data_IF_772180603630
#
_entry.id   IF_772180603630
#
_cell.length_a   1.000
_cell.length_b   1.000
_cell.length_c   1.000
_cell.angle_alpha   90.00
_cell.angle_beta   90.00
_cell.angle_gamma   90.00
#
_symmetry.space_group_name_H-M   'P 1'
#
loop_
_entity.id
_entity.type
_entity.pdbx_description
1 polymer ?
#
# COMPACT_ATOMS: atom_id res chain seq x y z
N UNK A 1 -19.53 -8.59 -19.32
CA UNK A 1 -18.52 -9.51 -18.74
C UNK A 1 -18.24 -8.89 -17.64
N UNK A 2 -18.39 -8.96 -16.31
CA UNK A 2 -18.03 -8.07 -14.72
C UNK A 2 -16.46 -7.92 -14.92
N UNK A 3 -16.03 -6.65 -14.65
CA UNK A 3 -14.52 -6.56 -14.84
C UNK A 3 -13.92 -6.82 -13.21
N UNK A 4 -13.21 -7.97 -13.30
CA UNK A 4 -12.90 -7.90 -11.50
C UNK A 4 -11.07 -7.51 -11.47
N UNK A 5 -11.64 -6.86 -10.49
CA UNK A 5 -9.91 -6.49 -9.90
C UNK A 5 -8.77 -7.22 -9.53
N UNK A 6 -8.57 -8.18 -10.41
CA UNK A 6 -7.97 -9.33 -10.26
C UNK A 6 -6.27 -9.45 -10.44
N UNK A 7 -4.80 -9.26 -9.85
CA UNK A 7 -3.84 -8.81 -10.23
C UNK A 7 -3.50 -9.75 -11.47
N UNK A 8 -2.63 -9.78 -12.11
CA UNK A 8 -2.15 -9.79 -13.32
C UNK A 8 -0.53 -9.88 -13.54
N UNK A 9 0.74 -10.24 -13.72
CA UNK A 9 1.58 -9.86 -13.90
C UNK A 9 2.45 -10.16 -15.72
N UNK A 10 2.83 -9.11 -15.72
CA UNK A 10 3.28 -8.57 -16.89
C UNK A 10 4.61 -8.60 -17.33
N UNK A 11 5.90 -9.26 -16.27
CA UNK A 11 7.15 -8.94 -16.11
C UNK A 11 8.06 -9.76 -16.87
N UNK A 12 7.76 -10.98 -17.28
CA UNK A 12 8.38 -11.88 -18.86
C UNK A 12 9.20 -11.38 -19.78
N UNK A 13 8.62 -10.17 -20.59
CA UNK A 13 9.46 -9.65 -21.23
C UNK A 13 9.97 -8.16 -20.88
N UNK A 14 10.01 -7.87 -19.79
CA UNK A 14 10.48 -6.23 -19.15
C UNK A 14 12.14 -6.94 -18.65
N UNK A 15 12.71 -5.77 -19.05
CA UNK A 15 14.20 -5.50 -19.46
C UNK A 15 14.32 -4.87 -17.41
N UNK A 16 15.44 -5.28 -17.07
CA UNK A 16 16.10 -5.21 -15.78
C UNK A 16 15.48 -3.65 -14.92
N UNK A 17 15.92 -2.59 -16.50
CA UNK A 17 15.69 -1.64 -15.74
C UNK A 17 14.47 -1.33 -15.73
N UNK A 18 13.45 -1.33 -16.48
CA UNK A 18 11.55 -2.01 -15.95
C UNK A 18 11.22 -2.34 -14.87
N UNK A 19 11.71 -3.57 -14.80
CA UNK A 19 11.59 -3.86 -13.39
C UNK A 19 11.76 -3.20 -11.94
N UNK A 20 13.62 -2.65 -12.30
CA UNK A 20 14.07 -1.62 -11.01
C UNK A 20 12.86 -0.21 -10.87
N UNK A 21 12.52 0.27 -12.44
CA UNK A 21 11.35 1.41 -12.55
C UNK A 21 10.54 1.16 -11.66
N UNK A 22 9.71 -0.25 -12.06
CA UNK A 22 8.48 -0.41 -11.02
C UNK A 22 8.30 -0.47 -9.95
N UNK A 23 9.97 -1.11 -9.57
CA UNK A 23 9.91 -1.39 -7.66
C UNK A 23 9.85 -0.39 -6.88
N UNK A 24 10.14 1.10 -7.82
CA UNK A 24 10.78 2.27 -6.99
C UNK A 24 9.71 3.12 -7.58
N UNK A 25 8.77 2.89 -8.26
CA UNK A 25 7.47 3.38 -8.49
C UNK A 25 6.77 2.96 -7.37
N UNK A 26 6.29 1.83 -6.94
CA UNK A 26 6.17 1.11 -5.57
C UNK A 26 6.65 1.32 -4.35
N UNK A 27 7.88 1.74 -4.19
CA UNK A 27 8.62 2.15 -3.16
C UNK A 27 7.57 3.51 -2.84
N UNK A 28 8.36 4.01 -3.37
CA UNK A 28 7.14 5.84 -3.80
C UNK A 28 5.79 5.61 -2.79
N UNK A 29 5.04 4.92 -3.98
CA UNK A 29 3.29 4.54 -3.25
C UNK A 29 3.17 4.24 -2.29
N UNK A 30 4.38 3.42 -1.51
CA UNK A 30 4.26 2.88 0.10
C UNK A 30 4.81 3.87 0.72
N UNK A 31 5.70 4.80 0.47
CA UNK A 31 6.44 5.89 1.47
C UNK A 31 4.98 6.80 1.83
N UNK A 32 4.21 7.00 -0.04
CA UNK A 32 3.37 7.87 0.32
C UNK A 32 1.96 7.12 1.63
N UNK A 33 1.86 6.14 1.76
CA UNK A 33 0.91 5.51 2.20
C UNK A 33 1.22 5.69 3.24
N UNK A 34 2.35 5.64 4.22
CA UNK A 34 2.73 5.65 5.62
C UNK A 34 2.92 7.49 5.97
N UNK A 35 3.03 8.25 5.17
CA UNK A 35 2.53 9.19 5.51
C UNK A 35 1.17 9.97 5.35
N UNK A 36 0.82 9.33 5.08
CA UNK A 36 -1.36 9.32 4.76
C UNK A 36 -1.77 8.45 6.40
N UNK A 37 -1.25 7.67 6.38
CA UNK A 37 -1.23 7.06 7.84
C UNK A 37 -1.23 7.42 8.99
N UNK A 38 0.05 8.30 8.93
CA UNK A 38 0.10 9.41 10.02
C UNK A 38 -0.81 10.40 10.12
N UNK A 39 -0.79 10.84 8.75
CA UNK A 39 -1.71 12.42 8.72
C UNK A 39 -3.21 11.83 9.58
N UNK A 40 -3.62 10.80 8.71
CA UNK A 40 -4.91 10.53 9.21
C UNK A 40 -5.66 9.74 11.05
N UNK A 41 -3.84 9.35 11.36
CA UNK A 41 -3.88 9.49 12.66
C UNK A 41 -4.24 10.91 13.70
N UNK A 42 -3.36 11.98 12.85
CA UNK A 42 -3.22 13.16 13.97
C UNK A 42 -4.72 13.67 13.18
N UNK A 43 -5.38 13.82 12.28
CA UNK A 43 -6.60 13.93 12.05
C UNK A 43 -7.91 13.31 13.03
N UNK A 44 -7.80 12.23 13.40
CA UNK A 44 -8.65 11.53 14.68
C UNK A 44 -7.98 12.15 15.64
N UNK A 45 -7.14 12.46 16.31
CA UNK A 45 -6.79 13.06 17.17
C UNK A 45 -7.27 14.78 17.35
N UNK A 46 -7.48 15.13 16.37
CA UNK A 46 -7.96 17.10 16.00
C UNK A 46 -9.84 16.91 16.74
N UNK A 47 -9.46 18.08 17.54
CA UNK A 47 -10.89 18.37 17.92
C UNK A 47 -12.16 19.32 16.84
N UNK A 48 -12.28 18.31 15.49
CA UNK A 48 -13.04 18.98 14.77
C UNK A 48 -14.45 18.29 14.30
N UNK A 49 -14.41 17.22 15.34
CA UNK A 49 -15.85 16.25 15.35
C UNK A 49 -16.78 16.40 15.85
N UNK A 50 -18.30 16.71 15.58
CA UNK A 50 -19.41 17.10 15.96
C UNK A 50 -19.69 16.16 17.29
N UNK A 51 -19.47 16.86 18.27
CA UNK A 51 -19.86 15.71 20.10
C UNK A 51 -21.22 15.27 20.25
N UNK A 52 -21.76 15.25 19.29
CA UNK A 52 -23.27 14.50 19.43
C UNK A 52 -23.42 12.77 18.22
N UNK A 53 -22.07 13.18 17.58
CA UNK A 53 -22.01 11.21 16.82
C UNK A 53 -22.10 10.20 17.81
N UNK A 54 -23.15 9.35 17.46
CA UNK A 54 -23.31 8.40 18.18
C UNK A 54 -21.87 7.62 17.53
N UNK A 55 -21.48 6.79 19.12
CA UNK A 55 -20.45 5.76 18.77
C UNK A 55 -18.98 6.77 18.25
N UNK A 56 -18.71 7.85 18.11
CA UNK A 56 -17.77 8.70 17.66
C UNK A 56 -16.19 8.04 18.18
N UNK A 57 -15.92 8.15 19.26
CA UNK A 57 -14.51 7.58 19.96
C UNK A 57 -14.44 6.09 19.53
N UNK A 58 -15.18 5.09 19.72
CA UNK A 58 -15.36 3.92 19.07
C UNK A 58 -15.23 3.94 17.86
N UNK A 59 -15.69 4.27 17.01
CA UNK A 59 -15.44 4.70 15.27
C UNK A 59 -14.22 4.74 15.08
N UNK A 60 -14.05 6.12 15.50
CA UNK A 60 -12.35 6.46 15.17
C UNK A 60 -10.92 6.26 16.11
N UNK A 61 -11.32 5.14 17.15
CA UNK A 61 -10.29 4.78 17.34
C UNK A 61 -10.05 3.25 16.48
N UNK A 62 -11.35 2.62 16.03
CA UNK A 62 -11.41 1.57 15.43
C UNK A 62 -10.96 1.87 13.73
N UNK A 63 -10.55 2.76 13.20
CA UNK A 63 -9.77 3.68 12.18
C UNK A 63 -8.26 3.72 12.59
N UNK A 64 -8.01 4.39 14.04
CA UNK A 64 -6.71 4.13 14.00
C UNK A 64 -6.07 3.21 14.39
N UNK A 65 -6.85 1.61 14.46
CA UNK A 65 -6.28 0.62 15.02
C UNK A 65 -5.95 -0.14 13.02
N UNK A 66 -6.68 0.15 12.29
CA UNK A 66 -7.06 -0.09 11.02
C UNK A 66 -5.52 0.66 9.80
N UNK A 67 -5.59 1.66 10.74
CA UNK A 67 -4.16 2.86 10.17
C UNK A 67 -2.92 2.09 10.62
N UNK A 68 -3.30 1.97 12.18
CA UNK A 68 -1.30 1.27 12.32
C UNK A 68 -1.00 -0.01 11.72
N UNK A 69 -2.34 -1.05 11.61
CA UNK A 69 -2.18 -2.21 10.89
C UNK A 69 -1.76 -2.10 9.33
N UNK A 70 -1.95 -1.37 8.95
CA UNK A 70 -1.85 -0.63 6.98
C UNK A 70 -0.21 -0.10 7.17
N UNK A 71 -0.40 0.67 8.30
CA UNK A 71 0.97 1.19 8.14
C UNK A 71 2.09 0.28 8.44
N UNK A 72 1.59 -0.67 9.61
CA UNK A 72 3.19 -1.99 9.54
C UNK A 72 3.21 -2.63 8.48
N UNK A 73 1.90 -3.12 7.83
CA UNK A 73 2.12 -4.02 6.40
C UNK A 73 2.83 -3.08 5.48
N UNK A 74 3.38 -1.57 5.31
CA UNK A 74 3.12 -0.86 4.51
C UNK A 74 4.94 -1.16 4.83
N UNK A 75 5.41 -0.61 6.12
CA UNK A 75 6.69 -0.82 6.02
C UNK A 75 7.51 -2.12 5.89
N UNK A 76 6.92 -3.35 6.45
CA UNK A 76 7.09 -4.79 5.86
C UNK A 76 7.50 -4.77 4.45
N UNK A 77 6.17 -4.51 3.75
CA UNK A 77 6.48 -4.57 2.47
C UNK A 77 7.55 -3.25 1.66
N UNK A 78 7.93 -2.44 2.59
CA UNK A 78 9.09 -1.68 1.94
C UNK A 78 10.03 -1.74 2.18
N UNK A 79 10.68 -3.01 3.22
CA UNK A 79 11.77 -3.70 3.45
C UNK A 79 12.20 -4.78 2.47
N UNK A 80 10.55 -5.43 2.06
CA UNK A 80 10.61 -6.42 1.12
C UNK A 80 11.18 -5.82 -0.46
N UNK A 81 10.90 -4.78 -0.79
CA UNK A 81 11.27 -4.06 -1.78
C UNK A 81 12.67 -3.23 -1.78
N UNK A 82 13.46 -2.99 -0.47
CA UNK A 82 14.74 -2.64 -0.74
C UNK A 82 15.35 -3.92 -0.76
N UNK A 83 15.31 -5.26 -0.33
CA UNK A 83 15.42 -6.37 -0.56
C UNK A 83 15.64 -6.92 -1.98
N UNK A 84 14.71 -6.58 -2.46
CA UNK A 84 14.49 -6.86 -4.00
C UNK A 84 15.39 -6.27 -4.69
N UNK A 85 14.98 -4.72 -4.72
CA UNK A 85 15.96 -4.27 -5.35
C UNK A 85 17.68 -4.29 -5.78
N UNK A 86 17.47 -4.25 -4.18
CA UNK A 86 19.44 -5.15 -3.81
C UNK A 86 19.43 -6.30 -4.33
N UNK A 87 18.60 -6.99 -4.81
CA UNK A 87 18.77 -8.17 -5.09
C UNK A 87 19.16 -7.87 -6.98
N UNK A 88 18.04 -7.03 -7.69
CA UNK A 88 17.82 -6.78 -9.01
C UNK A 88 18.98 -6.40 -9.29
N UNK A 89 20.24 -5.36 -8.68
CA UNK A 89 21.48 -4.95 -8.49
C UNK A 89 22.52 -6.12 -8.69
N UNK A 90 22.40 -6.78 -8.11
CA UNK A 90 23.42 -7.96 -7.86
C UNK A 90 22.90 -9.10 -8.66
N UNK A 91 21.72 -9.07 -9.50
CA UNK A 91 21.12 -10.51 -10.72
C UNK A 91 22.69 -9.78 -12.21
N UNK A 92 23.54 -9.16 -11.96
CA UNK A 92 23.88 -8.83 -13.15
C UNK A 92 24.65 -9.70 -13.64
N UNK A 93 25.16 -10.94 -12.37
CA UNK A 93 26.04 -11.50 -12.36
C UNK A 93 25.68 -12.85 -13.09
N UNK A 94 24.51 -13.35 -13.38
CA UNK A 94 24.29 -14.93 -13.51
C UNK A 94 23.23 -15.26 -14.76
N UNK A 95 23.81 -15.71 -15.70
CA UNK A 95 23.76 -15.86 -16.94
C UNK A 95 22.70 -16.68 -16.79
N UNK A 96 22.08 -17.79 -16.28
CA UNK A 96 21.27 -18.90 -16.39
C UNK A 96 19.68 -18.50 -16.21
N UNK A 97 19.28 -19.39 -17.32
CA UNK A 97 17.64 -19.39 -17.69
C UNK A 97 16.34 -19.31 -15.83
N UNK A 98 17.46 -20.23 -15.63
CA UNK A 98 16.86 -20.73 -14.17
C UNK A 98 16.70 -19.37 -13.35
N UNK A 99 17.69 -18.80 -13.33
CA UNK A 99 18.06 -18.12 -12.34
C UNK A 99 16.67 -16.85 -12.82
N UNK A 100 16.61 -16.99 -13.80
CA UNK A 100 15.93 -15.71 -15.05
C UNK A 100 13.98 -15.75 -14.48
N UNK A 101 14.03 -16.99 -14.52
CA UNK A 101 12.56 -17.79 -13.99
C UNK A 101 11.92 -17.88 -12.41
N UNK A 102 13.26 -18.05 -11.70
CA UNK A 102 12.95 -17.55 -10.18
C UNK A 102 12.89 -16.26 -10.02
N UNK A 103 13.59 -15.46 -10.71
CA UNK A 103 13.74 -13.96 -10.10
C UNK A 103 12.78 -13.10 -10.63
N UNK A 104 11.60 -13.37 -11.80
CA UNK A 104 10.63 -13.02 -12.16
C UNK A 104 9.38 -13.68 -11.40
N UNK A 105 9.41 -14.67 -10.89
CA UNK A 105 8.48 -15.24 -10.20
C UNK A 105 8.31 -14.71 -8.43
N UNK A 106 9.74 -14.26 -8.24
CA UNK A 106 10.13 -13.06 -6.57
C UNK A 106 9.29 -11.93 -6.95
N UNK A 107 9.90 -11.50 -8.27
CA UNK A 107 9.41 -9.88 -8.34
C UNK A 107 8.01 -10.10 -8.36
N UNK A 108 7.01 -10.87 -9.30
CA UNK A 108 5.36 -11.29 -9.22
C UNK A 108 4.89 -11.18 -8.21
N UNK A 109 5.00 -12.45 -7.17
CA UNK A 109 4.69 -12.39 -5.63
C UNK A 109 4.98 -10.86 -5.29
N UNK A 110 5.62 -10.42 -5.33
CA UNK A 110 5.95 -8.99 -4.08
C UNK A 110 4.66 -7.89 -4.82
N UNK A 111 4.62 -7.63 -6.25
CA UNK A 111 3.80 -6.83 -6.78
C UNK A 111 2.25 -7.56 -6.59
N UNK A 112 2.42 -8.58 -6.27
CA UNK A 112 1.08 -9.49 -6.25
C UNK A 112 0.64 -8.54 -4.41
N UNK A 113 1.40 -8.87 -3.52
CA UNK A 113 1.34 -8.61 -1.99
C UNK A 113 0.86 -6.84 -2.62
N UNK A 114 1.89 -6.14 -2.73
CA UNK A 114 1.25 -4.55 -2.55
C UNK A 114 0.03 -4.33 -3.81
N UNK A 115 -0.19 -4.77 -4.72
CA UNK A 115 -1.78 -5.10 -5.18
C UNK A 115 -2.90 -4.96 -4.31
N UNK A 116 -2.53 -6.39 -3.22
CA UNK A 116 -3.53 -6.51 -2.33
C UNK A 116 -3.30 -5.51 -1.14
N UNK A 117 -2.06 -4.63 -0.89
CA UNK A 117 -2.47 -3.87 0.03
C UNK A 117 -3.18 -2.48 -0.43
N UNK A 118 -2.54 -2.36 -1.47
CA UNK A 118 -3.73 -0.57 -2.17
C UNK A 118 -4.86 -0.77 -2.56
N UNK A 119 -5.48 -2.43 -2.90
CA UNK A 119 -6.77 -2.63 -2.79
C UNK A 119 -7.27 -2.63 -1.38
N UNK A 120 -6.93 -2.63 -0.42
CA UNK A 120 -7.16 -2.74 1.40
C UNK A 120 -6.83 -1.34 1.38
N UNK A 121 -5.92 -0.80 1.48
CA UNK A 121 -5.75 0.62 1.61
C UNK A 121 -6.89 1.85 1.02
N UNK A 122 -7.35 1.75 -0.07
CA UNK A 122 -8.44 2.15 -1.15
C UNK A 122 -10.05 1.52 -0.05
N UNK A 123 -9.64 0.70 -0.03
CA UNK A 123 -11.25 0.62 0.73
C UNK A 123 -11.30 0.96 1.76
N UNK A 124 -10.15 1.03 2.68
CA UNK A 124 -10.28 1.60 3.95
C UNK A 124 -9.89 2.97 3.98
N UNK A 125 -9.74 4.11 3.20
CA UNK A 125 -9.73 5.15 2.52
C UNK A 125 -11.59 5.78 2.25
N UNK A 126 -11.95 4.82 1.35
CA UNK A 126 -13.15 5.11 0.94
C UNK A 126 -14.35 5.45 2.64
N UNK A 127 -14.27 4.00 3.28
CA UNK A 127 -14.69 4.35 4.79
C UNK A 127 -13.99 5.36 5.29
N UNK A 128 -13.14 5.98 5.40
CA UNK A 128 -13.19 6.67 6.36
C UNK A 128 -13.23 7.98 6.03
N UNK A 129 -13.11 8.59 4.05
CA UNK A 129 -13.74 10.11 3.79
C UNK A 129 -15.09 9.68 4.22
N UNK A 130 -15.76 8.93 3.50
CA UNK A 130 -17.64 8.60 4.18
C UNK A 130 -18.01 9.10 5.17
N UNK A 131 -16.75 8.48 6.60
CA UNK A 131 -17.24 8.56 7.71
C UNK A 131 -16.86 10.19 8.27
N UNK A 132 -16.10 10.63 7.77
CA UNK A 132 -15.39 12.01 8.47
C UNK A 132 -16.29 12.92 7.67
N UNK A 133 -17.27 12.97 6.30
CA UNK A 133 -17.91 13.89 5.85
C UNK A 133 -19.28 13.78 7.18
N UNK A 134 -19.56 12.32 7.70
CA UNK A 134 -20.83 12.54 8.67
C UNK A 134 -20.57 13.28 9.65
N UNK A 135 -18.97 13.24 10.45
CA UNK A 135 -18.57 13.55 11.31
C UNK A 135 -18.46 15.08 11.78
N UNK A 136 -17.92 15.19 10.76
CA UNK A 136 -17.39 16.67 11.07
C UNK A 136 -17.78 17.93 11.08
N UNK A 137 -17.82 18.77 12.28
CA UNK A 137 -18.12 19.94 12.39
C UNK A 137 -18.41 20.99 11.60
N UNK A 138 -17.28 21.07 10.96
CA UNK A 138 -17.69 21.93 9.58
C UNK A 138 -18.62 21.94 8.69
N UNK A 139 -19.78 22.23 8.06
CA UNK A 139 -20.82 22.17 6.75
C UNK A 139 -19.52 22.50 5.88
N UNK A 140 -18.72 21.70 4.71
CA UNK A 140 -17.92 21.87 3.76
C UNK A 140 -19.16 22.71 2.30
#
# INVERSE_FOLDING_TARGET
METKNIFKSFNENKSIEELKYNMLQFKTRLEELIIECKFFKKLIEASIYKSNSINLFENLEKFKKDMNCLEKETLELLKDINSHSNSITNKIECEDLVCDNFFIGSHDRLEEKIHKLFIKSMNLKFKWFQYLESVFRVKF
#
